data_IF_813069391018
#
_entry.id   IF_813069391018
#
_cell.length_a   1.000
_cell.length_b   1.000
_cell.length_c   1.000
_cell.angle_alpha   90.00
_cell.angle_beta   90.00
_cell.angle_gamma   90.00
#
_symmetry.space_group_name_H-M   'P 1'
#
loop_
_entity.id
_entity.type
_entity.pdbx_description
1 polymer ?
#
# COMPACT_ATOMS: atom_id res chain seq x y z
N UNK A 1 26.55 14.88 2.27
CA UNK A 1 25.25 13.86 2.63
C UNK A 1 24.71 13.07 1.32
N UNK A 2 25.15 12.08 0.46
CA UNK A 2 24.82 11.84 -0.82
C UNK A 2 23.55 11.38 -0.77
N UNK A 3 23.16 11.63 -1.92
CA UNK A 3 21.72 11.94 -2.58
C UNK A 3 21.30 9.98 -2.43
N UNK A 4 21.95 9.21 -2.29
CA UNK A 4 22.07 7.91 -2.48
C UNK A 4 21.95 7.31 -1.16
N UNK A 5 22.37 7.99 0.23
CA UNK A 5 22.15 7.25 1.52
C UNK A 5 20.04 7.84 1.94
N UNK A 6 19.64 8.41 1.04
CA UNK A 6 18.23 8.84 0.70
C UNK A 6 17.51 7.78 0.42
N UNK A 7 17.99 7.15 -0.53
CA UNK A 7 17.74 5.85 -1.24
C UNK A 7 18.22 4.77 -1.19
N UNK A 8 17.00 4.22 -0.32
CA UNK A 8 17.31 2.59 0.33
C UNK A 8 15.82 2.12 0.14
N UNK A 9 16.03 1.09 -0.80
CA UNK A 9 15.29 0.14 -1.62
C UNK A 9 14.50 -0.80 -0.70
N UNK A 10 13.26 -0.07 -0.36
CA UNK A 10 12.31 -1.24 0.61
C UNK A 10 12.70 -2.29 0.08
N UNK A 11 12.22 -3.68 0.81
CA UNK A 11 12.09 -5.01 0.23
C UNK A 11 10.60 -5.38 0.26
N UNK A 12 9.35 -4.85 0.46
CA UNK A 12 8.08 -4.71 0.58
C UNK A 12 7.36 -3.85 -0.65
N UNK A 13 6.59 -4.37 -1.99
CA UNK A 13 6.16 -3.52 -2.81
C UNK A 13 4.53 -2.84 -2.47
N UNK A 14 4.63 -2.45 -1.42
CA UNK A 14 3.41 -1.86 -0.56
C UNK A 14 3.40 -0.91 0.72
N UNK A 15 2.54 0.47 0.95
CA UNK A 15 2.02 1.24 1.53
C UNK A 15 1.35 0.73 2.39
N UNK A 16 1.21 1.05 3.75
CA UNK A 16 -0.04 0.86 4.57
C UNK A 16 -0.41 2.13 5.52
N UNK A 17 -1.46 1.87 5.71
CA UNK A 17 -2.31 3.07 6.99
C UNK A 17 -2.71 2.28 8.04
N UNK A 18 -1.45 2.28 9.08
CA UNK A 18 -2.01 1.55 10.55
C UNK A 18 -3.23 1.36 10.68
N UNK A 19 -3.82 2.63 10.93
CA UNK A 19 -5.58 3.14 11.38
C UNK A 19 -6.23 2.03 10.28
N UNK A 20 -5.90 1.34 8.89
CA UNK A 20 -6.61 0.77 8.52
C UNK A 20 -6.97 -0.93 8.91
N UNK A 21 -6.43 -1.32 10.24
CA UNK A 21 -6.48 -3.00 10.83
C UNK A 21 -7.79 -2.83 10.93
N UNK A 22 -8.16 -4.06 10.12
CA UNK A 22 -9.35 -4.68 10.53
C UNK A 22 -9.63 -6.23 10.37
N UNK A 23 -10.41 -6.59 11.39
CA UNK A 23 -10.53 -7.91 12.12
C UNK A 23 -12.03 -8.54 11.50
N UNK A 24 -11.55 -10.05 10.95
CA UNK A 24 -13.15 -10.46 10.32
C UNK A 24 -13.05 -12.27 11.68
N UNK A 25 -14.24 -12.43 12.51
CA UNK A 25 -14.17 -13.54 12.92
C UNK A 25 -12.96 -13.80 14.27
N UNK A 26 -12.44 -15.24 14.12
CA UNK A 26 -11.49 -15.07 15.46
C UNK A 26 -10.07 -14.89 14.66
N UNK A 27 -9.77 -14.71 13.51
CA UNK A 27 -8.28 -14.95 13.14
C UNK A 27 -8.22 -14.48 11.52
N UNK A 28 -9.24 -14.18 11.58
CA UNK A 28 -9.23 -13.11 10.10
C UNK A 28 -8.87 -11.57 10.25
N UNK A 29 -7.79 -10.98 9.89
CA UNK A 29 -7.40 -9.93 9.82
C UNK A 29 -6.76 -8.60 8.30
N UNK A 30 -7.37 -7.83 7.79
CA UNK A 30 -6.86 -6.96 7.18
C UNK A 30 -6.51 -5.64 7.26
N UNK A 31 -5.76 -5.43 6.64
CA UNK A 31 -5.23 -3.97 6.54
C UNK A 31 -5.06 -3.35 4.93
N UNK A 32 -5.64 -2.33 5.09
CA UNK A 32 -5.61 -0.97 3.88
C UNK A 32 -4.31 -0.87 3.52
N UNK A 33 -4.20 -1.27 1.78
CA UNK A 33 -2.85 -0.82 1.31
C UNK A 33 -2.75 0.21 -0.09
N UNK A 34 -1.74 0.03 -0.69
CA UNK A 34 -1.21 0.75 -1.51
C UNK A 34 -0.25 0.29 -2.46
N UNK A 35 -0.11 -0.12 -3.28
CA UNK A 35 0.74 -0.43 -4.27
C UNK A 35 1.62 0.80 -5.05
N UNK A 36 2.57 1.07 -5.39
CA UNK A 36 3.02 2.19 -6.22
C UNK A 36 3.49 1.49 -6.79
N UNK A 37 3.72 1.64 -8.53
CA UNK A 37 4.68 1.61 -9.18
C UNK A 37 4.89 2.83 -10.29
N UNK A 38 6.11 3.01 -10.74
CA UNK A 38 6.39 3.91 -11.70
C UNK A 38 6.33 2.62 -13.11
N UNK A 39 5.71 3.36 -14.18
CA UNK A 39 5.32 2.80 -15.25
C UNK A 39 5.24 3.80 -16.34
N UNK A 40 6.47 3.69 -17.57
CA UNK A 40 6.75 4.64 -18.81
C UNK A 40 7.27 5.95 -17.89
N UNK A 41 7.57 6.00 -17.17
CA UNK A 41 7.98 7.70 -16.09
C UNK A 41 6.28 8.61 -15.72
N UNK A 42 5.33 7.22 -15.57
CA UNK A 42 4.28 7.74 -15.19
C UNK A 42 4.05 6.81 -13.69
N UNK A 43 3.85 7.80 -12.12
CA UNK A 43 3.55 6.82 -11.31
C UNK A 43 2.48 6.83 -11.29
N UNK A 44 1.82 5.53 -10.95
CA UNK A 44 0.78 4.68 -10.88
C UNK A 44 0.56 3.81 -9.94
N UNK A 45 -0.88 3.70 -9.33
CA UNK A 45 -0.93 2.93 -7.62
C UNK A 45 -2.35 2.23 -8.22
N UNK A 46 -1.86 0.78 -7.24
CA UNK A 46 -3.23 -0.12 -6.64
C UNK A 46 -3.59 -0.19 -5.76
N UNK A 47 -4.69 0.46 -5.00
CA UNK A 47 -5.45 0.88 -3.93
C UNK A 47 -6.24 -0.78 -3.68
N UNK A 48 -6.17 -1.01 -2.03
CA UNK A 48 -6.96 -2.03 -1.37
C UNK A 48 -6.57 -2.28 -0.08
N UNK A 49 -6.27 -3.79 -0.11
CA UNK A 49 -5.84 -4.20 1.20
C UNK A 49 -5.22 -5.72 1.10
N UNK A 50 -4.42 -5.58 2.27
CA UNK A 50 -3.82 -7.14 2.87
C UNK A 50 -4.74 -7.67 3.35
N UNK A 51 -4.76 -8.97 3.39
CA UNK A 51 -5.56 -10.08 4.38
C UNK A 51 -4.47 -10.87 4.86
N UNK A 52 -4.93 -11.64 5.89
CA UNK A 52 -4.28 -12.65 6.54
C UNK A 52 -4.84 -13.65 7.77
N UNK A 53 -4.75 -14.84 7.44
CA UNK A 53 -5.29 -15.65 9.13
C UNK A 53 -3.97 -15.71 9.94
N UNK A 54 -4.56 -15.29 11.23
CA UNK A 54 -3.44 -14.92 12.22
C UNK A 54 -4.60 -15.03 13.48
N UNK A 55 -3.90 -16.50 14.46
CA UNK A 55 -4.34 -16.71 15.88
C UNK A 55 -3.38 -16.92 16.42
N UNK A 56 -3.10 -15.61 17.31
CA UNK A 56 -4.08 -15.10 18.20
C UNK A 56 -4.27 -13.49 17.35
N UNK A 57 -5.26 -12.95 16.45
CA UNK A 57 -5.23 -12.13 16.21
C UNK A 57 -4.63 -10.57 16.37
N UNK A 58 -3.54 -9.68 15.43
CA UNK A 58 -2.42 -9.16 15.69
C UNK A 58 -3.47 -8.03 16.63
N UNK A 59 -2.55 -7.17 17.35
CA UNK A 59 -3.25 -6.45 18.33
C UNK A 59 -3.40 -4.86 17.77
N UNK A 60 -2.31 -4.90 16.35
CA UNK A 60 -1.96 -3.59 15.61
C UNK A 60 -1.38 -3.85 14.66
N UNK A 61 -1.26 -2.70 13.60
CA UNK A 61 -0.92 -3.54 11.91
C UNK A 61 0.62 -3.37 12.30
N UNK A 62 1.60 -3.01 12.95
CA UNK A 62 2.86 -3.56 12.98
C UNK A 62 2.85 -5.24 13.81
N UNK A 63 2.35 -5.60 14.82
CA UNK A 63 2.34 -7.19 14.83
C UNK A 63 1.52 -8.32 13.10
N UNK A 64 0.39 -7.69 12.72
CA UNK A 64 -0.06 -7.93 11.67
C UNK A 64 1.03 -7.89 10.62
N UNK A 65 1.55 -6.67 10.31
CA UNK A 65 2.73 -6.88 9.15
C UNK A 65 4.24 -7.73 9.55
N UNK A 66 4.56 -7.79 10.84
CA UNK A 66 5.39 -8.71 11.17
C UNK A 66 5.20 -10.44 11.04
N UNK A 67 3.70 -10.47 11.45
CA UNK A 67 3.40 -12.28 10.82
C UNK A 67 2.84 -12.05 9.41
N UNK A 68 3.10 -11.15 9.00
CA UNK A 68 2.37 -11.31 7.53
C UNK A 68 3.22 -11.93 6.32
N UNK A 69 3.51 -13.06 6.43
CA UNK A 69 4.56 -13.82 5.43
C UNK A 69 4.00 -13.96 3.97
N UNK A 70 2.98 -14.17 4.19
CA UNK A 70 2.18 -14.92 3.15
C UNK A 70 2.39 -14.51 1.56
N UNK A 71 3.37 -14.33 0.76
CA UNK A 71 3.25 -13.91 -0.54
C UNK A 71 2.50 -14.63 -1.58
N UNK A 72 1.75 -15.75 -0.74
CA UNK A 72 1.08 -16.36 -1.92
C UNK A 72 0.23 -15.84 -2.59
N UNK A 73 -0.92 -14.91 -1.82
CA UNK A 73 -1.79 -14.28 -2.48
C UNK A 73 -1.69 -12.93 -2.96
N UNK A 74 -0.93 -12.60 -2.86
CA UNK A 74 -0.59 -11.16 -2.54
C UNK A 74 -1.78 -9.97 -1.77
N UNK A 75 -2.24 -8.45 -1.70
CA UNK A 75 -3.10 -8.12 -1.57
C UNK A 75 -4.28 -7.65 -2.44
N UNK A 76 -5.38 -8.13 -2.04
CA UNK A 76 -6.44 -8.01 -3.07
C UNK A 76 -6.36 -6.04 -3.48
N UNK A 77 -6.81 -6.12 -4.81
CA UNK A 77 -6.54 -4.42 -5.45
C UNK A 77 -8.40 -4.43 -5.75
N UNK A 78 -8.21 -3.27 -5.06
CA UNK A 78 -10.11 -2.83 -5.22
C UNK A 78 -10.02 -1.20 -6.37
N UNK A 79 -9.08 -1.15 -6.45
CA UNK A 79 -8.78 0.56 -7.23
C UNK A 79 -7.32 0.53 -8.13
N UNK A 80 -7.43 1.62 -8.68
CA UNK A 80 -6.48 1.52 -9.50
C UNK A 80 -6.84 3.15 -9.68
N UNK A 81 -5.18 4.05 -9.46
CA UNK A 81 -4.98 4.91 -10.15
C UNK A 81 -3.51 5.26 -11.15
N UNK A 82 -3.89 5.77 -12.32
CA UNK A 82 -3.20 5.66 -13.65
C UNK A 82 -2.16 7.37 -13.23
N UNK A 83 -2.00 8.34 -12.55
CA UNK A 83 -0.97 9.28 -12.86
C UNK A 83 -2.32 10.50 -12.65
N UNK A 84 -3.51 10.07 -13.22
CA UNK A 84 -4.15 11.61 -13.50
C UNK A 84 -5.78 10.82 -12.95
N UNK A 85 -6.17 9.86 -13.47
CA UNK A 85 -7.28 9.37 -13.13
C UNK A 85 -8.22 7.63 -11.85
N UNK A 86 -8.64 8.18 -11.63
CA UNK A 86 -9.07 6.72 -10.80
C UNK A 86 -10.36 6.08 -11.10
N UNK A 87 -10.16 4.41 -10.87
CA UNK A 87 -10.98 3.16 -11.72
C UNK A 87 -10.83 1.71 -10.60
N UNK A 88 -11.89 1.43 -10.90
CA UNK A 88 -11.92 -0.15 -10.30
C UNK A 88 -13.26 -0.05 -9.04
N UNK A 89 -13.07 0.44 -7.95
CA UNK A 89 -14.08 0.48 -7.45
C UNK A 89 -15.45 1.54 -7.65
N UNK A 90 -17.09 0.83 -7.71
CA UNK A 90 -18.16 1.50 -8.10
C UNK A 90 -18.86 2.13 -6.96
N UNK A 91 -18.64 1.79 -5.86
CA UNK A 91 -19.67 2.52 -4.86
C UNK A 91 -18.57 4.03 -4.30
N UNK A 92 -18.99 5.02 -4.62
CA UNK A 92 -19.09 6.32 -4.37
C UNK A 92 -18.19 6.66 -3.01
N UNK A 93 -18.44 5.96 -2.30
CA UNK A 93 -18.23 6.12 -0.83
C UNK A 93 -16.72 5.04 -0.50
N UNK A 94 -16.61 3.85 -1.37
CA UNK A 94 -15.28 3.26 -1.47
C UNK A 94 -14.41 3.97 -1.92
N UNK A 95 -14.96 4.44 -3.23
CA UNK A 95 -14.32 5.52 -4.13
C UNK A 95 -13.55 6.77 -3.20
N UNK A 96 -13.99 7.74 -1.68
CA UNK A 96 -13.84 8.20 -0.78
C UNK A 96 -12.70 7.87 0.09
N UNK A 97 -12.99 6.73 0.21
CA UNK A 97 -12.41 6.07 1.44
C UNK A 97 -10.96 5.59 0.80
N UNK A 98 -10.89 5.27 -0.91
CA UNK A 98 -9.48 4.70 -1.31
C UNK A 98 -8.75 6.05 -1.60
N UNK A 99 -9.37 7.72 -1.70
CA UNK A 99 -8.77 8.59 -2.20
C UNK A 99 -8.24 9.34 -1.38
N UNK A 100 -8.92 8.74 0.61
CA UNK A 100 -8.72 9.93 1.38
C UNK A 100 -7.36 8.68 2.12
N UNK A 101 -7.24 7.43 1.14
CA UNK A 101 -6.03 6.67 1.66
C UNK A 101 -4.75 7.21 0.62
N UNK A 102 -5.01 7.08 -0.40
CA UNK A 102 -4.14 7.58 -1.27
C UNK A 102 -3.61 9.26 -1.57
N UNK A 103 -4.24 10.15 -1.34
CA UNK A 103 -3.91 11.53 -1.62
C UNK A 103 -2.86 11.60 -0.75
N UNK A 104 -2.99 11.25 0.87
CA UNK A 104 -1.70 11.43 1.90
C UNK A 104 -0.22 11.17 1.28
N UNK A 105 -0.58 9.71 0.71
CA UNK A 105 0.40 8.76 0.22
C UNK A 105 1.18 9.44 -0.82
N UNK A 106 -0.06 10.05 -1.83
CA UNK A 106 0.54 10.50 -2.91
C UNK A 106 1.83 11.75 -2.95
N UNK A 107 0.91 12.90 -1.67
CA UNK A 107 1.74 13.92 -0.89
C UNK A 107 2.96 13.85 -1.02
N UNK A 108 3.44 12.58 -0.44
CA UNK A 108 5.15 11.96 0.57
C UNK A 108 5.77 10.97 -0.44
N UNK A 109 5.22 10.91 -1.81
CA UNK A 109 5.74 10.21 -2.50
C UNK A 109 6.87 10.97 -3.23
N UNK A 110 8.05 10.09 -3.12
CA UNK A 110 9.44 10.89 -3.45
C UNK A 110 9.37 10.86 -4.80
N UNK A 111 10.14 11.68 -5.27
CA UNK A 111 10.58 12.28 -6.57
C UNK A 111 12.00 11.20 -7.46
N UNK A 112 11.03 10.44 -7.98
CA UNK A 112 11.67 9.00 -8.84
C UNK A 112 12.96 9.45 -9.85
N UNK A 113 14.04 9.03 -9.82
CA UNK A 113 15.11 9.50 -10.81
C UNK A 113 14.23 9.07 -12.39
N UNK A 114 14.54 10.29 -13.39
CA UNK A 114 14.21 9.98 -14.75
C UNK A 114 14.46 8.79 -14.93
N UNK A 115 14.20 7.92 -15.66
CA UNK A 115 14.06 6.93 -16.61
C UNK A 115 14.01 5.37 -15.80
N UNK A 116 13.51 5.55 -14.41
CA UNK A 116 13.20 4.68 -13.25
C UNK A 116 11.91 4.30 -13.32
N UNK A 117 11.74 2.51 -13.82
CA UNK A 117 10.50 2.16 -13.80
C UNK A 117 11.04 0.80 -12.88
N UNK A 118 9.78 0.98 -11.85
CA UNK A 118 9.60 -0.30 -10.68
C UNK A 118 8.46 0.18 -9.28
N UNK A 119 8.55 -0.77 -8.55
CA UNK A 119 7.65 -0.63 -7.59
C UNK A 119 7.97 0.24 -6.65
N UNK A 120 6.95 0.78 -5.50
CA UNK A 120 7.69 1.58 -4.29
C UNK A 120 7.10 1.46 -2.97
N UNK A 121 7.62 2.46 -1.94
CA UNK A 121 6.70 2.08 -0.57
C UNK A 121 7.63 3.06 0.70
N UNK A 122 6.68 3.57 1.46
CA UNK A 122 7.08 4.36 2.79
C UNK A 122 7.75 3.73 3.87
N UNK A 123 8.95 4.51 4.28
CA UNK A 123 9.13 3.98 5.75
C UNK A 123 7.90 4.56 6.96
N UNK A 124 8.40 3.51 7.49
CA UNK A 124 7.51 3.72 8.95
C UNK A 124 8.80 3.96 9.83
N UNK A 125 8.28 5.52 10.44
CA UNK A 125 9.07 5.46 11.87
C UNK A 125 9.30 4.27 12.86
#
# INVERSE_FOLDING_TARGET
MNREDRFLISRKPYAVAPQGLRTDGDNTAYLDAVWFRRRQGVTVACVGHLWDIQNPLPKDAAEFLARHDDGRYGGTCEGRWDGERYWGAQAPELIGAHLSLLRPMLANYPAIPDGYDGWWTFHTA
#
